data_IF_325937998052
#
_entry.id   IF_325937998052
#
_cell.length_a   1.000
_cell.length_b   1.000
_cell.length_c   1.000
_cell.angle_alpha   90.00
_cell.angle_beta   90.00
_cell.angle_gamma   90.00
#
_symmetry.space_group_name_H-M   'P 1'
#
loop_
_entity.id
_entity.type
_entity.pdbx_description
1 polymer ?
#
# COMPACT_ATOMS: atom_id res chain seq x y z
N UNK A 1 -13.53 -25.91 4.70
CA UNK A 1 -14.52 -26.34 6.04
C UNK A 1 -14.89 -24.69 6.43
N UNK A 2 -16.38 -25.03 5.96
CA UNK A 2 -17.26 -23.91 6.17
C UNK A 2 -17.26 -22.94 7.55
N UNK A 3 -17.63 -21.81 7.38
CA UNK A 3 -17.30 -20.86 8.52
C UNK A 3 -18.57 -20.93 8.90
N UNK A 4 -19.93 -21.35 8.07
CA UNK A 4 -20.96 -21.15 8.71
C UNK A 4 -21.67 -21.72 9.96
N UNK A 5 -20.51 -22.34 11.23
CA UNK A 5 -21.07 -23.06 12.39
C UNK A 5 -19.87 -22.51 13.71
N UNK A 6 -19.37 -21.10 13.22
CA UNK A 6 -18.92 -21.02 14.93
C UNK A 6 -20.11 -20.09 15.06
N UNK A 7 -20.09 -19.73 16.72
CA UNK A 7 -20.99 -18.86 17.44
C UNK A 7 -20.56 -17.42 17.08
N UNK A 8 -21.53 -16.41 16.42
CA UNK A 8 -21.13 -15.58 16.02
C UNK A 8 -20.99 -14.69 16.72
N UNK A 9 -20.25 -14.89 18.42
CA UNK A 9 -19.94 -14.21 19.26
C UNK A 9 -18.47 -14.56 19.25
N UNK A 10 -17.68 -15.58 19.01
CA UNK A 10 -16.60 -16.31 18.51
C UNK A 10 -15.53 -15.53 17.29
N UNK A 11 -16.70 -14.75 16.24
CA UNK A 11 -16.66 -14.08 15.11
C UNK A 11 -16.27 -12.74 15.31
N UNK A 12 -17.19 -12.24 15.85
CA UNK A 12 -17.21 -10.64 16.74
C UNK A 12 -15.99 -10.37 17.39
N UNK A 13 -15.73 -11.70 18.55
CA UNK A 13 -14.26 -11.27 19.53
C UNK A 13 -13.17 -11.31 18.39
N UNK A 14 -12.67 -12.30 17.80
CA UNK A 14 -12.02 -12.05 16.33
C UNK A 14 -11.75 -10.85 16.28
N UNK A 15 -12.49 -10.82 15.07
CA UNK A 15 -12.56 -9.48 14.45
C UNK A 15 -12.35 -8.41 15.39
N UNK A 16 -12.69 -8.13 16.91
CA UNK A 16 -12.47 -7.18 17.92
C UNK A 16 -10.74 -6.75 18.50
N UNK A 17 -10.21 -8.49 19.02
CA UNK A 17 -9.16 -8.53 18.82
C UNK A 17 -7.96 -8.54 17.88
N UNK A 18 -8.15 -8.15 16.90
CA UNK A 18 -7.58 -7.96 15.56
C UNK A 18 -7.52 -6.74 15.30
N UNK A 19 -8.49 -5.91 14.96
CA UNK A 19 -8.95 -4.39 15.33
C UNK A 19 -8.01 -3.55 16.57
N UNK A 20 -8.10 -4.06 17.61
CA UNK A 20 -7.81 -3.64 18.83
C UNK A 20 -5.89 -3.86 18.57
N UNK A 21 -5.33 -4.74 17.98
CA UNK A 21 -3.97 -4.61 17.98
C UNK A 21 -3.25 -3.85 16.64
N UNK A 22 -3.93 -3.87 15.81
CA UNK A 22 -3.65 -2.97 14.59
C UNK A 22 -3.92 -1.09 14.61
N UNK A 23 -5.28 -0.99 15.52
CA UNK A 23 -5.25 0.42 15.44
C UNK A 23 -4.18 1.36 16.63
N UNK A 24 -4.26 2.36 16.09
CA UNK A 24 -3.46 3.13 16.85
C UNK A 24 -4.42 3.96 18.00
N UNK A 25 -5.53 4.55 17.12
CA UNK A 25 -6.92 5.00 17.95
C UNK A 25 -8.40 4.17 17.61
N UNK A 26 -8.95 3.62 18.52
CA UNK A 26 -9.97 2.69 18.44
C UNK A 26 -11.61 3.93 18.65
N UNK A 27 -12.10 3.75 17.50
CA UNK A 27 -13.50 4.09 17.40
C UNK A 27 -14.53 2.93 17.93
N UNK A 28 -15.18 2.96 19.09
CA UNK A 28 -16.52 2.19 19.09
C UNK A 28 -17.32 2.81 18.80
N UNK A 29 -18.10 2.48 18.07
CA UNK A 29 -19.37 2.70 17.52
C UNK A 29 -20.51 2.06 18.09
N UNK A 30 -21.75 2.76 18.65
CA UNK A 30 -22.84 1.57 19.16
C UNK A 30 -23.93 2.62 18.42
N UNK A 31 -25.12 2.12 18.34
CA UNK A 31 -26.43 2.57 18.09
C UNK A 31 -27.25 3.21 19.42
N UNK A 32 -27.54 4.70 18.70
CA UNK A 32 -27.96 5.57 19.83
C UNK A 32 -29.43 5.88 19.95
N UNK A 33 -30.17 4.42 19.18
CA UNK A 33 -31.82 4.00 19.09
C UNK A 33 -31.76 3.19 20.04
N UNK A 34 -30.75 2.13 20.37
CA UNK A 34 -30.98 1.09 21.24
C UNK A 34 -30.40 0.85 22.17
N UNK A 35 -30.80 0.08 23.64
CA UNK A 35 -30.24 -0.10 24.64
C UNK A 35 -28.91 -0.72 24.41
N UNK A 36 -28.10 -0.58 25.57
CA UNK A 36 -26.84 -1.05 25.33
C UNK A 36 -26.74 -2.86 25.61
N UNK A 37 -26.52 -3.69 24.64
CA UNK A 37 -26.76 -4.81 24.04
C UNK A 37 -25.47 -5.67 25.26
N UNK A 38 -25.94 -6.93 25.46
CA UNK A 38 -24.90 -7.88 25.94
C UNK A 38 -23.30 -7.65 25.50
N UNK A 39 -23.59 -7.85 23.68
CA UNK A 39 -22.62 -8.15 22.90
C UNK A 39 -21.11 -6.29 23.19
N UNK A 40 -22.05 -5.54 23.45
CA UNK A 40 -21.95 -4.23 23.41
C UNK A 40 -20.48 -4.04 24.79
N UNK A 41 -21.32 -4.62 25.67
CA UNK A 41 -21.06 -4.85 27.65
C UNK A 41 -19.24 -5.63 26.90
N UNK A 42 -19.62 -6.82 25.91
CA UNK A 42 -18.27 -7.87 26.05
C UNK A 42 -17.67 -7.12 25.00
N UNK A 43 -17.32 -6.31 24.08
CA UNK A 43 -16.59 -5.12 23.72
C UNK A 43 -15.83 -4.87 24.17
N UNK A 44 -16.82 -3.79 25.00
CA UNK A 44 -15.93 -2.95 25.94
C UNK A 44 -15.43 -3.13 26.83
N UNK A 45 -15.67 -4.49 27.74
CA UNK A 45 -14.61 -5.37 28.24
C UNK A 45 -13.05 -5.68 27.73
N UNK A 46 -13.21 -6.04 26.31
CA UNK A 46 -12.18 -6.53 25.45
C UNK A 46 -11.37 -5.47 25.13
N UNK A 47 -11.98 -3.95 24.90
CA UNK A 47 -11.43 -2.88 24.12
C UNK A 47 -10.80 -2.58 25.34
N UNK A 48 -11.04 -2.28 26.37
CA UNK A 48 -10.38 -1.83 28.11
C UNK A 48 -9.24 -3.02 28.28
N UNK A 49 -8.87 -3.56 27.84
CA UNK A 49 -7.60 -4.76 28.02
C UNK A 49 -6.37 -4.07 26.98
N UNK A 50 -6.87 -3.65 26.06
CA UNK A 50 -5.56 -3.08 25.32
C UNK A 50 -5.23 -1.71 25.47
N UNK A 51 -5.36 -1.08 26.45
CA UNK A 51 -4.72 -0.18 27.31
C UNK A 51 -4.38 0.90 25.97
N UNK A 52 -5.05 1.47 25.01
CA UNK A 52 -5.20 2.19 23.43
C UNK A 52 -6.35 3.28 23.73
N UNK A 53 -6.02 4.09 23.12
CA UNK A 53 -6.89 4.73 23.09
C UNK A 53 -8.18 4.84 22.49
N UNK A 54 -9.80 4.65 23.33
CA UNK A 54 -10.91 4.34 22.69
C UNK A 54 -11.90 5.49 23.02
N UNK A 55 -12.47 5.72 21.80
CA UNK A 55 -13.19 6.86 21.44
C UNK A 55 -14.70 6.54 21.16
N UNK A 56 -15.70 6.72 22.06
CA UNK A 56 -16.69 6.09 22.07
C UNK A 56 -17.82 7.38 21.13
N UNK A 57 -18.27 6.74 20.34
CA UNK A 57 -19.01 7.14 19.23
C UNK A 57 -20.84 6.79 19.21
N UNK A 58 -21.69 7.64 19.70
CA UNK A 58 -23.16 6.83 19.49
C UNK A 58 -23.26 7.44 18.41
N UNK A 59 -23.82 6.39 17.29
CA UNK A 59 -24.28 6.62 16.25
C UNK A 59 -25.78 6.73 16.11
N UNK A 60 -26.95 7.44 15.08
CA UNK A 60 -28.12 7.34 14.64
C UNK A 60 -28.78 8.51 15.54
N UNK A 61 -28.02 9.59 16.44
CA UNK A 61 -28.59 10.34 16.99
C UNK A 61 -28.88 11.77 16.32
N UNK A 62 -30.31 11.86 14.84
CA UNK A 62 -30.37 13.05 14.53
C UNK A 62 -30.89 14.12 15.68
N UNK A 63 -31.71 13.84 16.52
CA UNK A 63 -32.46 14.88 17.81
C UNK A 63 -31.25 15.34 18.49
N UNK A 64 -31.52 16.56 19.07
CA UNK A 64 -31.11 17.18 20.16
C UNK A 64 -31.85 16.60 21.88
N UNK A 65 -32.62 15.95 21.35
CA UNK A 65 -33.86 15.15 22.32
C UNK A 65 -33.05 13.84 22.96
N UNK A 66 -32.97 13.15 21.84
CA UNK A 66 -32.58 11.80 21.96
C UNK A 66 -30.63 11.98 22.61
N UNK A 67 -30.01 13.12 22.87
CA UNK A 67 -28.92 13.60 23.54
C UNK A 67 -28.97 12.95 24.85
N UNK A 68 -29.89 12.79 25.35
CA UNK A 68 -30.40 12.94 27.22
C UNK A 68 -29.87 10.75 27.02
N UNK A 69 -30.36 10.30 25.91
CA UNK A 69 -30.72 8.87 26.30
C UNK A 69 -29.15 8.22 25.39
N UNK A 70 -28.32 9.08 25.19
CA UNK A 70 -26.76 8.54 25.00
C UNK A 70 -26.16 8.43 26.00
N UNK A 71 -26.37 9.29 27.22
CA UNK A 71 -26.07 9.25 29.12
C UNK A 71 -26.15 8.24 29.53
N UNK A 72 -26.82 7.07 28.60
CA UNK A 72 -26.62 5.36 28.90
C UNK A 72 -25.57 5.18 28.95
N UNK A 73 -24.27 5.30 27.70
CA UNK A 73 -23.58 4.93 27.54
C UNK A 73 -22.37 4.55 28.34
N UNK A 74 -22.24 5.70 29.05
CA UNK A 74 -21.42 6.26 30.22
C UNK A 74 -20.88 4.82 30.88
N UNK A 75 -22.17 3.85 30.74
CA UNK A 75 -22.09 2.15 31.61
C UNK A 75 -21.22 1.41 30.94
N UNK A 76 -20.89 1.86 29.61
CA UNK A 76 -19.61 0.40 29.10
C UNK A 76 -17.90 1.01 29.92
N UNK A 77 -18.43 1.84 30.71
CA UNK A 77 -17.04 2.70 31.86
C UNK A 77 -15.97 2.89 31.22
N UNK A 78 -16.19 3.08 29.44
CA UNK A 78 -14.71 3.75 28.79
C UNK A 78 -14.92 5.21 29.27
N UNK A 79 -13.61 5.29 29.14
CA UNK A 79 -13.02 6.70 29.99
C UNK A 79 -12.95 8.23 28.98
N UNK A 80 -13.35 7.94 28.06
CA UNK A 80 -13.22 8.42 27.41
C UNK A 80 -14.56 9.26 26.75
N UNK A 81 -14.59 10.85 26.37
CA UNK A 81 -15.80 11.82 26.08
C UNK A 81 -16.47 10.94 25.20
N UNK A 82 -17.75 10.95 25.10
CA UNK A 82 -19.16 10.52 24.25
C UNK A 82 -19.19 11.28 23.45
N UNK A 83 -19.21 10.87 22.28
CA UNK A 83 -19.59 11.98 21.09
C UNK A 83 -19.93 11.56 20.43
N UNK A 84 -21.51 12.26 20.04
CA UNK A 84 -22.80 11.81 19.55
C UNK A 84 -22.26 12.34 18.17
N UNK A 85 -23.08 11.36 17.08
CA UNK A 85 -22.78 11.38 15.56
C UNK A 85 -24.36 11.30 14.84
N UNK A 86 -24.18 11.55 13.92
CA UNK A 86 -25.38 11.42 12.93
C UNK A 86 -24.81 10.99 11.33
N UNK A 87 -24.10 9.75 11.38
CA UNK A 87 -23.46 9.80 9.98
C UNK A 87 -24.47 9.60 8.49
N UNK A 88 -25.62 9.69 8.81
CA UNK A 88 -26.35 10.27 7.49
C UNK A 88 -26.60 11.56 7.39
N UNK A 89 -26.72 12.47 8.38
CA UNK A 89 -26.51 13.70 8.21
C UNK A 89 -25.92 14.59 8.52
N UNK A 90 -24.48 13.77 8.60
CA UNK A 90 -22.94 14.34 9.00
C UNK A 90 -22.99 15.24 10.32
N UNK A 91 -23.80 14.85 11.43
CA UNK A 91 -23.70 15.77 12.64
C UNK A 91 -22.83 14.77 13.39
N UNK A 92 -21.66 15.71 14.13
CA UNK A 92 -20.38 15.58 14.99
C UNK A 92 -19.26 14.57 14.24
N UNK A 93 -19.27 14.53 13.32
CA UNK A 93 -18.40 13.84 12.44
C UNK A 93 -16.80 14.84 12.76
N UNK A 94 -17.05 15.69 12.77
CA UNK A 94 -16.11 16.67 12.46
C UNK A 94 -15.39 16.59 13.88
N UNK A 95 -16.25 16.81 15.17
CA UNK A 95 -15.60 16.87 16.54
C UNK A 95 -15.43 15.35 16.94
N UNK A 96 -15.78 14.22 16.05
CA UNK A 96 -14.91 12.81 16.11
C UNK A 96 -13.82 12.82 15.57
N UNK A 97 -13.88 13.37 14.52
CA UNK A 97 -12.45 12.99 13.60
C UNK A 97 -11.51 14.04 14.28
N UNK A 98 -11.45 15.80 14.84
CA UNK A 98 -10.76 16.24 15.65
C UNK A 98 -10.19 15.86 16.64
N UNK A 99 -11.13 14.52 17.70
CA UNK A 99 -10.75 13.85 18.71
C UNK A 99 -9.41 12.26 17.99
N UNK A 100 -10.15 11.92 17.27
CA UNK A 100 -8.94 11.17 16.28
C UNK A 100 -7.92 12.04 16.34
N UNK A 101 -7.62 12.94 15.98
CA UNK A 101 -6.80 13.29 15.63
C UNK A 101 -5.75 13.84 16.87
N UNK A 102 -6.36 14.45 17.87
CA UNK A 102 -5.73 14.11 19.01
C UNK A 102 -4.95 13.27 19.81
N UNK A 103 -5.34 12.00 19.22
CA UNK A 103 -5.21 10.85 20.21
C UNK A 103 -4.49 10.19 19.38
N UNK A 104 -4.33 10.71 17.60
CA UNK A 104 -2.87 9.48 17.02
C UNK A 104 -2.02 10.18 17.30
N UNK A 105 -1.19 9.67 16.93
CA UNK A 105 0.71 9.61 17.62
C UNK A 105 1.42 10.80 16.52
N UNK A 106 1.86 11.79 17.40
CA UNK A 106 2.74 12.68 16.25
C UNK A 106 3.76 11.46 15.21
N UNK A 107 3.67 11.51 13.97
CA UNK A 107 4.34 10.78 13.10
C UNK A 107 5.56 11.53 13.10
N UNK A 108 6.90 11.61 14.10
CA UNK A 108 7.75 11.92 13.47
C UNK A 108 8.44 11.61 11.76
N UNK A 109 8.46 12.45 11.10
CA UNK A 109 8.19 12.56 9.67
C UNK A 109 9.84 12.24 8.94
N UNK A 110 10.59 12.06 9.82
CA UNK A 110 12.30 11.65 9.86
C UNK A 110 12.05 10.50 9.64
N UNK A 111 11.61 9.66 8.43
CA UNK A 111 12.22 8.76 7.64
C UNK A 111 13.69 8.89 7.18
N UNK A 112 13.95 7.82 8.25
CA UNK A 112 15.98 8.03 8.07
C UNK A 112 16.27 7.99 6.38
N UNK A 113 16.70 8.90 6.00
CA UNK A 113 17.10 8.86 4.29
C UNK A 113 17.85 8.07 4.09
N UNK A 114 17.87 6.93 4.91
CA UNK A 114 19.29 5.90 3.99
C UNK A 114 18.40 4.70 4.33
N UNK A 115 17.24 4.70 4.77
CA UNK A 115 16.72 3.38 4.88
C UNK A 115 15.92 2.91 3.65
N UNK A 116 15.96 1.77 3.26
CA UNK A 116 14.72 1.37 2.09
C UNK A 116 13.36 0.69 2.47
N UNK A 117 12.85 0.84 2.54
CA UNK A 117 10.97 -0.02 3.06
C UNK A 117 10.43 -0.54 2.08
N UNK A 118 10.41 -1.72 1.82
CA UNK A 118 10.06 -2.39 1.34
C UNK A 118 9.05 -3.81 1.86
N UNK A 119 7.40 -3.79 0.89
CA UNK A 119 6.60 -4.86 1.50
C UNK A 119 6.86 -6.16 0.27
N UNK A 120 5.90 -7.25 0.84
CA UNK A 120 5.73 -8.42 0.43
C UNK A 120 4.25 -8.33 -0.42
N UNK A 121 3.75 -8.40 -1.32
CA UNK A 121 2.29 -8.52 -1.81
C UNK A 121 1.89 -9.40 -2.42
N UNK A 122 0.71 -10.12 -2.19
CA UNK A 122 0.63 -10.83 -3.05
C UNK A 122 -0.23 -11.91 -2.50
N UNK A 123 -1.29 -13.22 -3.04
CA UNK A 123 -2.05 -14.01 -2.49
C UNK A 123 -1.55 -14.69 -1.27
N UNK A 124 -2.53 -15.37 -0.83
CA UNK A 124 -1.85 -16.99 0.70
C UNK A 124 -1.16 -17.93 -0.31
N UNK A 125 -0.37 -18.04 0.46
CA UNK A 125 0.91 -19.61 -0.09
C UNK A 125 1.76 -19.69 -1.26
N UNK A 126 1.53 -17.91 -1.62
CA UNK A 126 2.79 -18.04 -3.09
C UNK A 126 3.94 -17.68 -2.27
N UNK A 127 4.56 -17.66 -0.89
CA UNK A 127 5.37 -18.41 -0.15
C UNK A 127 6.30 -16.95 0.14
N UNK A 128 5.54 -15.46 0.40
CA UNK A 128 6.32 -14.57 0.97
C UNK A 128 7.09 -14.84 2.18
N UNK A 129 6.53 -15.24 3.16
CA UNK A 129 7.01 -15.77 4.74
C UNK A 129 8.25 -16.37 4.47
N UNK A 130 8.45 -17.49 3.36
CA UNK A 130 9.81 -18.78 3.08
C UNK A 130 11.00 -17.40 1.95
N UNK A 131 10.22 -16.39 1.12
CA UNK A 131 10.91 -15.48 0.72
C UNK A 131 11.68 -14.29 1.75
N UNK A 132 10.74 -13.81 2.99
CA UNK A 132 11.40 -12.94 4.02
C UNK A 132 12.52 -14.19 4.70
N UNK A 133 11.84 -15.38 4.92
CA UNK A 133 13.25 -15.67 5.67
C UNK A 133 14.57 -15.95 4.39
N UNK A 134 14.32 -16.64 3.77
CA UNK A 134 15.27 -16.70 2.90
C UNK A 134 16.50 -15.73 2.43
N UNK A 135 15.76 -14.44 2.70
CA UNK A 135 16.15 -13.02 2.15
C UNK A 135 17.34 -12.80 3.77
N UNK A 136 16.27 -12.82 5.01
CA UNK A 136 17.29 -12.24 6.33
C UNK A 136 18.45 -13.87 6.16
N UNK A 137 18.37 -14.70 6.03
CA UNK A 137 19.22 -16.05 5.97
C UNK A 137 20.44 -15.62 4.70
N UNK A 138 20.38 -14.94 4.13
CA UNK A 138 21.87 -14.60 3.08
C UNK A 138 23.08 -14.38 3.87
N UNK A 139 24.22 -14.75 3.75
CA UNK A 139 25.60 -14.94 4.61
C UNK A 139 25.71 -13.13 4.40
N UNK A 140 25.01 -11.87 3.77
CA UNK A 140 25.82 -10.97 3.83
C UNK A 140 24.78 -9.89 4.35
N UNK A 141 23.72 -10.42 4.75
CA UNK A 141 22.52 -9.85 5.81
C UNK A 141 22.87 -9.89 7.28
N UNK A 142 22.74 -8.79 8.14
CA UNK A 142 23.02 -8.63 9.29
C UNK A 142 21.85 -7.96 9.94
N UNK A 143 21.01 -8.69 10.74
CA UNK A 143 19.70 -8.13 11.37
C UNK A 143 20.11 -7.27 12.55
N UNK A 144 19.23 -6.17 12.35
CA UNK A 144 19.75 -5.56 13.72
C UNK A 144 18.36 -5.42 14.92
N UNK A 145 18.43 -5.88 15.99
CA UNK A 145 17.43 -6.27 17.00
C UNK A 145 17.56 -4.13 17.83
N UNK A 146 17.92 -3.12 16.96
CA UNK A 146 17.29 -2.08 17.87
C UNK A 146 16.12 -2.02 18.56
N UNK A 147 16.18 -1.76 19.63
CA UNK A 147 14.83 -1.79 20.63
C UNK A 147 14.79 -0.17 20.73
N UNK A 148 13.64 0.34 20.40
CA UNK A 148 13.16 1.71 20.28
C UNK A 148 13.07 2.71 19.00
N UNK A 149 12.92 1.67 17.64
CA UNK A 149 12.91 2.79 16.50
C UNK A 149 12.36 1.76 15.67
N UNK A 150 10.56 1.71 15.88
CA UNK A 150 9.77 1.73 15.14
C UNK A 150 8.19 1.23 16.69
N UNK A 151 7.03 1.99 16.07
CA UNK A 151 5.87 2.00 16.88
C UNK A 151 5.46 -0.03 16.97
N UNK A 152 5.99 -0.54 16.31
CA UNK A 152 5.68 -1.63 15.32
C UNK A 152 6.84 -2.85 15.55
N UNK A 153 6.19 -3.97 16.64
CA UNK A 153 7.10 -5.09 16.66
C UNK A 153 7.15 -6.17 15.61
N UNK A 154 6.92 -5.43 14.56
CA UNK A 154 6.52 -6.26 13.07
C UNK A 154 7.22 -6.58 12.32
N UNK A 155 8.07 -5.23 11.74
CA UNK A 155 9.02 -5.09 11.26
C UNK A 155 10.75 -5.71 11.32
N UNK A 156 11.35 -5.32 10.01
CA UNK A 156 12.42 -6.49 10.58
C UNK A 156 13.99 -4.81 9.68
N UNK A 157 14.49 -4.38 10.34
CA UNK A 157 15.60 -3.62 9.97
C UNK A 157 17.16 -5.04 9.64
N UNK A 158 17.41 -4.63 8.31
CA UNK A 158 18.67 -5.49 8.04
C UNK A 158 19.42 -4.39 7.34
N UNK A 159 20.77 -4.88 7.36
CA UNK A 159 21.64 -3.87 6.34
C UNK A 159 22.43 -5.54 5.34
N UNK A 160 22.36 -4.92 4.56
CA UNK A 160 23.21 -5.28 3.03
C UNK A 160 24.09 -4.86 2.66
N UNK A 161 25.78 -5.27 2.24
CA UNK A 161 26.33 -4.17 1.30
C UNK A 161 26.41 -2.57 1.86
N UNK A 162 26.68 -2.41 3.13
CA UNK A 162 26.66 -1.19 3.78
C UNK A 162 24.97 -0.32 3.18
N UNK A 163 24.09 -1.14 2.47
CA UNK A 163 22.85 -0.62 2.47
C UNK A 163 21.96 -0.80 3.75
N UNK A 164 20.98 0.15 4.38
CA UNK A 164 20.32 -0.48 5.24
C UNK A 164 19.01 -0.49 4.21
N UNK A 165 17.84 -1.93 4.85
CA UNK A 165 16.81 -2.18 3.97
C UNK A 165 16.06 -2.57 5.34
N UNK A 166 14.85 -2.01 5.27
CA UNK A 166 13.43 -2.51 6.19
C UNK A 166 12.62 -3.44 5.73
N UNK A 167 11.96 -4.54 5.58
CA UNK A 167 10.96 -5.11 5.38
C UNK A 167 9.67 -4.90 6.57
N UNK A 168 8.86 -3.89 5.73
CA UNK A 168 7.70 -4.17 6.57
C UNK A 168 6.53 -5.15 6.63
N UNK A 169 5.85 -5.12 8.15
CA UNK A 169 4.75 -6.37 8.59
C UNK A 169 5.65 -7.46 8.29
N UNK A 170 6.66 -8.18 9.06
CA UNK A 170 7.16 -9.65 8.90
C UNK A 170 6.12 -10.54 9.76
N UNK A 171 5.49 -9.79 10.76
CA UNK A 171 4.96 -10.78 11.43
C UNK A 171 3.88 -11.40 10.96
N UNK A 172 3.03 -10.46 10.28
CA UNK A 172 2.10 -10.98 9.56
C UNK A 172 2.15 -11.84 8.34
N UNK A 173 3.69 -12.06 7.76
CA UNK A 173 4.55 -12.67 7.27
C UNK A 173 5.39 -14.70 8.27
N UNK A 174 5.13 -14.41 9.21
CA UNK A 174 5.70 -15.57 10.36
C UNK A 174 4.94 -16.13 10.63
N UNK A 175 2.95 -15.53 10.96
CA UNK A 175 2.30 -15.89 11.57
C UNK A 175 0.88 -16.43 11.06
N UNK A 176 1.33 -16.82 9.46
CA UNK A 176 0.57 -17.34 8.32
C UNK A 176 0.10 -18.75 8.70
N UNK A 177 -0.57 -18.97 9.98
CA UNK A 177 -0.72 -20.61 10.33
C UNK A 177 -2.39 -19.77 10.43
N UNK A 178 -3.14 -21.45 9.47
CA UNK A 178 -4.26 -21.27 9.16
C UNK A 178 -5.69 -20.35 10.42
N UNK A 179 -5.58 -19.79 10.94
CA UNK A 179 -6.68 -19.54 12.15
C UNK A 179 -6.72 -17.79 11.34
N UNK A 180 -5.61 -17.13 10.98
CA UNK A 180 -5.73 -15.76 10.88
C UNK A 180 -6.14 -15.42 9.29
N UNK A 181 -6.25 -16.53 8.46
CA UNK A 181 -6.32 -15.75 7.33
C UNK A 181 -7.60 -16.12 6.72
N UNK A 182 -8.98 -16.27 7.63
CA UNK A 182 -10.05 -16.49 7.14
C UNK A 182 -11.00 -15.51 7.47
N UNK A 183 -10.39 -14.34 6.77
CA UNK A 183 -11.30 -12.97 6.87
C UNK A 183 -10.48 -12.28 5.67
N UNK A 184 -10.86 -12.48 4.22
CA UNK A 184 -9.87 -11.86 3.74
C UNK A 184 -10.06 -9.95 3.33
N UNK A 185 -10.55 -9.35 4.23
CA UNK A 185 -10.57 -7.84 4.83
C UNK A 185 -9.82 -7.51 5.44
N UNK A 186 -9.23 -8.18 6.34
CA UNK A 186 -8.41 -7.90 7.18
C UNK A 186 -7.03 -8.16 6.14
N UNK A 187 -7.04 -9.39 5.93
CA UNK A 187 -5.46 -9.50 4.92
C UNK A 187 -5.15 -8.49 3.84
N UNK A 188 -6.20 -8.15 3.52
CA UNK A 188 -6.16 -6.65 2.93
C UNK A 188 -6.24 -5.08 3.36
N UNK A 189 -6.62 -4.86 4.42
CA UNK A 189 -6.35 -4.05 5.40
C UNK A 189 -4.47 -3.77 5.71
N UNK A 190 -3.95 -4.99 5.98
CA UNK A 190 -2.72 -5.16 6.52
C UNK A 190 -2.00 -5.05 4.98
N UNK A 191 -2.11 -5.56 4.06
CA UNK A 191 -1.73 -4.90 2.78
C UNK A 191 -1.35 -3.80 2.08
N UNK A 192 -2.78 -2.87 2.22
CA UNK A 192 -3.14 -1.51 2.09
C UNK A 192 -1.66 -0.86 3.29
N UNK A 193 -1.94 -1.08 4.65
CA UNK A 193 -1.26 -0.33 5.74
C UNK A 193 0.36 -0.56 4.95
N UNK A 194 0.96 -2.12 4.84
CA UNK A 194 2.17 -2.31 4.30
C UNK A 194 2.66 -1.94 3.05
N UNK A 195 1.97 -1.14 1.94
CA UNK A 195 1.89 -0.38 0.77
C UNK A 195 2.55 0.80 1.42
N UNK A 196 1.81 1.65 2.24
CA UNK A 196 1.81 3.05 2.38
C UNK A 196 2.95 3.23 3.39
N UNK A 197 3.50 2.24 3.76
CA UNK A 197 4.61 2.26 5.04
C UNK A 197 5.97 2.42 3.54
N UNK A 198 5.93 0.85 2.86
CA UNK A 198 6.73 1.20 2.25
C UNK A 198 7.00 2.05 0.32
N UNK A 199 8.11 2.04 0.23
CA UNK A 199 8.75 2.78 -0.86
C UNK A 199 8.45 1.80 -2.23
N UNK A 200 9.26 0.14 -1.68
CA UNK A 200 9.18 -0.41 -2.86
C UNK A 200 8.00 -1.68 -2.13
N UNK A 201 7.38 -2.15 -3.15
CA UNK A 201 6.11 -2.95 -3.07
C UNK A 201 6.54 -4.13 -3.91
N UNK A 202 6.50 -5.73 -3.74
CA UNK A 202 7.21 -6.69 -4.39
C UNK A 202 5.59 -7.47 -4.48
N UNK A 203 5.32 -7.66 -5.86
CA UNK A 203 4.44 -8.78 -6.30
C UNK A 203 4.95 -10.06 -6.59
N UNK A 204 4.43 -10.68 -5.47
CA UNK A 204 5.09 -12.15 -5.14
C UNK A 204 3.72 -13.37 -5.81
N UNK A 205 3.92 -13.90 -6.79
CA UNK A 205 3.09 -14.69 -7.82
C UNK A 205 4.15 -16.02 -7.86
N UNK A 206 3.04 -16.65 -7.79
CA UNK A 206 3.46 -18.58 -7.50
C UNK A 206 3.74 -18.89 -9.00
N UNK A 207 4.74 -19.38 -9.43
CA UNK A 207 5.01 -19.93 -11.04
C UNK A 207 4.08 -21.22 -11.32
N UNK A 208 4.15 -22.35 -10.13
CA UNK A 208 3.14 -23.27 -10.68
C UNK A 208 1.68 -22.92 -11.09
N UNK A 209 1.01 -22.21 -9.65
CA UNK A 209 0.08 -22.00 -9.66
C UNK A 209 -0.74 -20.85 -11.15
N UNK A 210 -0.01 -20.27 -11.01
CA UNK A 210 0.32 -18.56 -11.65
C UNK A 210 -0.70 -17.53 -11.57
N UNK A 211 -0.79 -17.03 -12.65
CA UNK A 211 -1.89 -15.23 -11.92
C UNK A 211 -3.31 -15.63 -11.80
N UNK A 212 -3.89 -15.36 -10.99
CA UNK A 212 -5.28 -15.06 -10.42
C UNK A 212 -6.11 -13.48 -10.41
N UNK A 213 -6.89 -13.47 -10.92
CA UNK A 213 -7.84 -12.12 -11.19
C UNK A 213 -7.96 -11.19 -9.77
N UNK A 214 -7.43 -12.03 -8.26
CA UNK A 214 -7.62 -11.75 -7.14
C UNK A 214 -6.33 -10.53 -6.64
N UNK A 215 -5.12 -11.17 -7.91
CA UNK A 215 -4.11 -10.56 -7.60
C UNK A 215 -3.69 -8.80 -8.23
N UNK A 216 -5.17 -8.69 -8.59
CA UNK A 216 -5.12 -7.39 -9.70
C UNK A 216 -5.24 -5.81 -8.43
N UNK A 217 -5.99 -6.48 -7.66
CA UNK A 217 -7.02 -5.14 -6.35
C UNK A 217 -5.90 -4.46 -5.79
N UNK A 218 -5.07 -5.45 -4.78
CA UNK A 218 -3.93 -4.84 -4.08
C UNK A 218 -2.49 -4.11 -5.04
N UNK A 219 -2.65 -4.93 -5.80
CA UNK A 219 -1.43 -3.95 -7.04
C UNK A 219 -1.93 -2.68 -7.29
N UNK A 220 -3.70 -3.06 -7.51
CA UNK A 220 -3.84 -1.65 -8.47
C UNK A 220 -3.64 -0.03 -7.39
N UNK A 221 -4.15 -0.74 -5.82
CA UNK A 221 -3.93 0.48 -4.78
C UNK A 221 -2.50 1.37 -4.63
N UNK A 222 -1.19 -0.22 -4.87
CA UNK A 222 -0.02 0.00 -4.90
C UNK A 222 0.23 0.96 -5.74
N UNK A 223 0.18 0.75 -7.32
CA UNK A 223 0.19 1.88 -8.64
C UNK A 223 -0.85 3.42 -8.35
N UNK A 224 -1.78 3.41 -7.73
CA UNK A 224 -2.55 4.79 -7.00
C UNK A 224 -1.79 5.86 -6.55
N UNK A 225 -1.30 4.87 -5.05
CA UNK A 225 -0.41 5.63 -4.35
C UNK A 225 1.11 5.30 -4.68
N UNK A 226 1.18 5.25 -5.81
CA UNK A 226 2.45 5.83 -6.67
C UNK A 226 3.92 4.48 -6.30
N UNK A 227 3.96 3.88 -5.39
CA UNK A 227 4.85 2.91 -4.96
C UNK A 227 5.66 2.50 -6.39
N UNK A 228 7.17 2.18 -6.23
CA UNK A 228 7.38 1.33 -6.87
C UNK A 228 7.34 -0.11 -6.85
N UNK A 229 7.08 -0.71 -7.89
CA UNK A 229 7.11 -2.18 -8.08
C UNK A 229 7.83 -3.23 -8.66
N UNK A 230 8.04 -4.52 -7.74
CA UNK A 230 8.86 -5.32 -8.42
C UNK A 230 7.70 -7.05 -8.68
N UNK A 231 7.85 -7.28 -9.87
CA UNK A 231 6.60 -8.76 -10.18
C UNK A 231 7.87 -9.49 -9.59
N UNK A 232 7.83 -10.93 -8.72
CA UNK A 232 8.92 -11.45 -8.29
C UNK A 232 7.88 -13.15 -8.46
N UNK A 233 8.41 -13.69 -9.16
CA UNK A 233 7.64 -14.88 -9.74
C UNK A 233 8.70 -16.08 -8.70
N UNK A 234 8.03 -16.90 -7.80
CA UNK A 234 8.47 -17.48 -6.68
C UNK A 234 7.84 -19.00 -7.39
N UNK A 235 9.09 -19.95 -6.87
CA UNK A 235 8.70 -21.29 -6.91
C UNK A 235 9.43 -21.41 -8.15
N UNK A 236 10.43 -20.74 -8.60
CA UNK A 236 10.53 -20.95 -9.82
C UNK A 236 11.31 -22.53 -9.79
N UNK A 237 11.95 -22.87 -9.07
CA UNK A 237 12.26 -24.60 -8.80
C UNK A 237 11.24 -26.06 -9.30
N UNK A 238 9.70 -25.68 -9.03
CA UNK A 238 8.67 -26.62 -9.31
C UNK A 238 8.27 -26.49 -10.81
N UNK A 239 8.39 -25.47 -11.26
CA UNK A 239 7.98 -25.13 -13.05
C UNK A 239 8.79 -26.19 -14.21
N UNK A 240 8.88 -26.37 -14.68
CA UNK A 240 9.23 -27.22 -15.66
C UNK A 240 9.79 -26.76 -16.66
N UNK A 241 11.19 -26.50 -16.66
CA UNK A 241 11.77 -25.85 -17.60
C UNK A 241 12.58 -26.24 -19.07
N UNK A 242 11.19 -25.45 -19.75
CA UNK A 242 12.05 -25.42 -20.90
C UNK A 242 12.95 -24.06 -21.26
N UNK A 243 13.24 -24.10 -22.74
CA UNK A 243 14.49 -23.18 -23.03
C UNK A 243 13.39 -21.93 -23.39
N UNK A 244 12.02 -21.95 -23.69
CA UNK A 244 11.07 -20.70 -23.41
C UNK A 244 9.84 -20.48 -22.58
N UNK A 245 10.23 -21.16 -21.48
CA UNK A 245 9.45 -21.25 -20.32
C UNK A 245 9.10 -19.74 -19.17
N UNK A 246 10.65 -19.08 -19.40
CA UNK A 246 10.62 -17.62 -18.98
C UNK A 246 10.04 -16.84 -19.68
N UNK A 247 9.86 -16.67 -21.20
CA UNK A 247 9.74 -16.00 -22.04
C UNK A 247 8.25 -16.17 -22.33
N UNK A 248 7.42 -17.49 -21.89
CA UNK A 248 6.13 -17.93 -22.19
C UNK A 248 5.01 -16.94 -20.86
N UNK A 249 6.31 -17.07 -19.48
CA UNK A 249 5.77 -16.74 -18.21
C UNK A 249 6.05 -15.22 -18.53
N UNK A 250 6.39 -14.45 -19.00
CA UNK A 250 7.10 -13.18 -19.00
C UNK A 250 5.73 -12.47 -19.71
N UNK A 251 5.13 -12.96 -20.90
CA UNK A 251 4.57 -12.27 -21.71
C UNK A 251 2.98 -12.69 -21.19
N UNK A 252 2.47 -13.83 -20.62
CA UNK A 252 1.38 -13.92 -19.62
C UNK A 252 1.71 -12.95 -18.37
N UNK A 253 2.25 -12.74 -17.97
CA UNK A 253 2.70 -11.69 -17.03
C UNK A 253 1.94 -10.41 -17.90
N UNK A 254 2.82 -9.82 -18.65
CA UNK A 254 2.84 -8.71 -19.03
C UNK A 254 1.19 -8.65 -19.97
N UNK A 255 0.57 -9.28 -20.33
CA UNK A 255 -0.91 -9.63 -20.99
C UNK A 255 -1.70 -9.30 -19.78
N UNK A 256 -1.69 -10.14 -18.18
CA UNK A 256 -2.44 -9.70 -17.20
C UNK A 256 -2.43 -8.43 -16.58
N UNK A 257 -1.31 -8.20 -16.49
CA UNK A 257 -0.75 -6.45 -15.67
C UNK A 257 0.25 -5.82 -16.64
N UNK A 258 -0.97 -5.37 -17.42
CA UNK A 258 -0.70 -4.43 -18.76
C UNK A 258 -0.21 -2.96 -17.94
N UNK A 259 -0.96 -2.99 -16.75
CA UNK A 259 -0.56 -1.58 -15.96
C UNK A 259 0.84 -1.57 -15.65
N UNK A 260 1.69 -2.52 -15.64
CA UNK A 260 2.61 -2.63 -14.74
C UNK A 260 3.54 -3.40 -15.86
N UNK A 261 3.68 -2.46 -16.82
CA UNK A 261 4.94 -2.78 -18.22
C UNK A 261 5.94 -2.33 -17.77
N UNK A 262 6.13 -1.15 -16.86
CA UNK A 262 7.55 -0.60 -16.12
C UNK A 262 8.08 -1.57 -15.07
N UNK A 263 7.03 -2.58 -14.77
CA UNK A 263 8.07 -3.00 -13.77
C UNK A 263 8.78 -4.62 -14.03
N UNK A 264 10.13 -4.31 -13.21
CA UNK A 264 11.03 -5.58 -13.62
C UNK A 264 9.91 -6.94 -13.04
N UNK A 265 10.34 -7.84 -13.57
CA UNK A 265 10.12 -9.55 -13.44
C UNK A 265 12.08 -10.10 -12.97
N UNK A 266 11.46 -10.46 -11.81
CA UNK A 266 12.46 -11.49 -11.26
C UNK A 266 11.84 -12.68 -11.03
N UNK A 267 12.42 -13.90 -11.18
CA UNK A 267 12.19 -15.29 -10.89
C UNK A 267 13.14 -16.06 -10.21
N UNK A 268 12.66 -16.63 -8.87
CA UNK A 268 13.10 -16.34 -7.94
C UNK A 268 12.83 -18.08 -7.07
N UNK A 269 13.75 -18.38 -6.48
CA UNK A 269 13.05 -19.83 -5.25
C UNK A 269 13.78 -19.53 -3.86
N UNK A 270 12.61 -19.28 -2.84
CA UNK A 270 12.94 -19.30 -1.24
C UNK A 270 13.11 -20.68 -0.68
N UNK A 271 12.73 -21.87 -1.85
CA UNK A 271 13.21 -23.20 -1.51
C UNK A 271 14.92 -23.65 -1.63
N UNK A 272 15.45 -23.14 -2.84
CA UNK A 272 16.63 -23.54 -3.13
C UNK A 272 17.03 -22.07 -3.03
N UNK A 273 16.95 -21.44 -2.63
CA UNK A 273 17.45 -20.08 -2.50
C UNK A 273 18.18 -19.59 -3.53
N UNK A 274 17.55 -19.75 -4.85
CA UNK A 274 18.15 -19.41 -6.47
C UNK A 274 17.94 -17.64 -6.48
N UNK A 275 18.34 -16.94 -7.33
CA UNK A 275 18.20 -16.01 -7.39
C UNK A 275 17.89 -14.91 -6.55
N UNK A 276 17.79 -15.25 -4.91
CA UNK A 276 17.51 -14.46 -3.99
C UNK A 276 18.57 -13.28 -4.24
N UNK A 277 20.09 -13.33 -3.96
CA UNK A 277 20.66 -11.95 -4.29
C UNK A 277 20.03 -11.04 -5.01
N UNK A 278 19.76 -11.14 -6.61
CA UNK A 278 19.29 -10.30 -7.27
C UNK A 278 18.39 -9.38 -6.75
N UNK A 279 17.19 -9.76 -5.73
CA UNK A 279 16.58 -9.27 -5.31
C UNK A 279 16.55 -7.93 -4.38
N UNK A 280 17.81 -7.99 -4.36
CA UNK A 280 17.91 -6.50 -3.33
C UNK A 280 18.39 -5.67 -4.33
N UNK A 281 19.72 -6.16 -5.20
CA UNK A 281 19.78 -5.63 -6.21
C UNK A 281 19.04 -4.90 -7.03
N UNK A 282 17.81 -5.37 -7.38
CA UNK A 282 16.93 -4.71 -8.18
C UNK A 282 15.78 -4.05 -7.01
N UNK A 283 15.54 -4.27 -5.72
CA UNK A 283 15.14 -3.25 -4.93
C UNK A 283 15.61 -1.76 -4.78
N UNK A 284 17.02 -1.98 -4.51
CA UNK A 284 17.99 -0.53 -4.71
C UNK A 284 17.71 0.07 -5.76
N UNK A 285 18.28 -0.61 -7.02
CA UNK A 285 17.80 0.25 -8.82
C UNK A 285 16.66 1.05 -8.71
N UNK A 286 15.62 -0.13 -8.11
CA UNK A 286 14.03 0.36 -8.51
C UNK A 286 13.41 1.55 -7.56
N UNK A 287 14.35 1.68 -6.42
CA UNK A 287 14.36 2.63 -5.26
C UNK A 287 14.97 4.09 -6.02
N UNK A 288 15.74 4.02 -6.51
CA UNK A 288 16.69 5.04 -6.65
C UNK A 288 16.06 5.55 -8.22
N UNK A 289 15.80 4.43 -8.80
CA UNK A 289 14.73 5.43 -9.92
C UNK A 289 13.67 6.26 -9.74
N UNK A 290 12.77 5.57 -8.58
CA UNK A 290 12.01 6.32 -8.18
C UNK A 290 12.13 7.69 -7.34
N UNK A 291 13.00 7.52 -6.86
CA UNK A 291 13.79 9.32 -6.07
C UNK A 291 14.96 9.66 -7.18
N UNK A 292 14.78 9.70 -8.11
CA UNK A 292 15.38 9.99 -9.56
C UNK A 292 15.31 11.33 -9.80
N UNK A 293 15.54 12.99 -9.73
CA UNK A 293 16.14 14.09 -9.80
C UNK A 293 16.52 14.37 -11.36
N UNK A 294 15.62 15.01 -12.00
CA UNK A 294 15.81 15.11 -13.15
C UNK A 294 16.34 16.47 -13.45
N UNK A 295 17.18 17.40 -13.97
CA UNK A 295 17.48 18.72 -14.53
C UNK A 295 16.03 18.80 -15.59
N UNK A 296 15.54 20.04 -15.41
CA UNK A 296 14.57 20.74 -15.73
C UNK A 296 14.98 21.08 -17.27
N UNK A 297 16.36 21.23 -17.89
CA UNK A 297 16.88 21.10 -19.30
C UNK A 297 16.28 20.07 -19.70
N UNK A 298 16.87 18.84 -19.51
CA UNK A 298 16.78 17.57 -19.81
C UNK A 298 15.35 17.06 -20.03
N UNK A 299 13.96 17.66 -18.89
CA UNK A 299 12.95 17.11 -19.40
C UNK A 299 12.20 18.10 -20.48
N UNK A 300 13.08 19.10 -20.62
CA UNK A 300 12.20 19.86 -21.55
C UNK A 300 12.70 19.73 -23.09
N UNK A 301 14.32 19.02 -23.18
CA UNK A 301 15.17 18.51 -24.39
C UNK A 301 13.97 17.05 -25.10
N UNK A 302 13.60 16.69 -23.99
CA UNK A 302 12.60 15.43 -24.03
C UNK A 302 11.49 15.48 -24.67
N UNK A 303 11.06 16.68 -24.17
CA UNK A 303 9.14 16.92 -24.97
C UNK A 303 9.44 17.52 -26.26
N UNK A 304 10.89 18.27 -26.01
CA UNK A 304 11.19 18.71 -27.46
C UNK A 304 10.97 17.86 -28.67
N UNK A 305 11.96 17.20 -28.32
CA UNK A 305 11.99 16.12 -29.23
C UNK A 305 10.99 15.14 -29.85
N UNK A 306 10.23 15.11 -28.68
CA UNK A 306 9.03 14.29 -29.05
C UNK A 306 8.08 15.02 -29.66
N UNK A 307 8.07 16.22 -29.40
CA UNK A 307 6.89 17.06 -30.15
C UNK A 307 7.39 17.14 -31.35
N UNK A 308 8.31 17.39 -31.89
CA UNK A 308 9.39 17.69 -33.03
C UNK A 308 9.08 16.22 -33.92
N UNK A 309 9.15 14.69 -33.27
CA UNK A 309 8.61 13.77 -34.06
C UNK A 309 7.21 13.43 -34.37
N UNK A 310 6.56 13.66 -33.26
CA UNK A 310 4.83 13.46 -33.21
C UNK A 310 3.93 14.65 -32.59
N UNK A 311 3.78 15.96 -34.00
CA UNK A 311 3.28 17.06 -33.36
C UNK A 311 1.79 16.55 -32.38
N UNK A 312 1.44 17.61 -32.05
CA UNK A 312 0.06 17.14 -30.95
C UNK A 312 -0.89 16.84 -31.81
N UNK A 313 -1.95 15.84 -31.91
CA UNK A 313 -3.07 16.31 -32.71
C UNK A 313 -4.33 17.14 -32.29
N UNK A 314 -5.22 17.42 -32.79
CA UNK A 314 -6.27 18.10 -32.09
C UNK A 314 -7.51 17.07 -31.55
N UNK A 315 -7.50 17.79 -30.50
CA UNK A 315 -8.21 17.03 -29.59
C UNK A 315 -9.49 17.93 -28.68
N UNK A 316 -10.70 18.03 -28.41
CA UNK A 316 -11.28 18.81 -27.64
C UNK A 316 -11.98 19.54 -28.30
N UNK A 317 -11.84 20.27 -29.71
CA UNK A 317 -11.66 21.43 -30.38
C UNK A 317 -10.51 22.21 -30.65
N UNK A 318 -9.07 21.69 -30.17
CA UNK A 318 -8.16 22.70 -30.11
C UNK A 318 -7.00 21.93 -30.03
N UNK A 319 -5.52 22.58 -30.61
CA UNK A 319 -4.05 21.71 -30.75
C UNK A 319 -3.50 22.32 -29.49
N UNK A 320 -3.18 20.88 -28.60
CA UNK A 320 -2.16 21.20 -27.16
C UNK A 320 -0.88 21.93 -27.39
N UNK A 321 -0.64 23.00 -27.17
CA UNK A 321 0.96 23.48 -26.55
C UNK A 321 1.43 23.59 -25.32
N UNK A 322 2.74 22.65 -25.78
CA UNK A 322 3.48 22.44 -24.39
C UNK A 322 4.88 23.74 -24.43
N UNK A 323 4.95 24.63 -23.28
CA UNK A 323 5.51 25.62 -22.91
C UNK A 323 6.60 25.38 -22.80
N UNK A 324 6.42 24.47 -21.35
CA UNK A 324 7.20 24.07 -20.65
C UNK A 324 7.28 22.89 -20.09
N UNK A 325 7.90 21.84 -19.12
CA UNK A 325 8.08 20.69 -18.25
C UNK A 325 9.11 20.95 -17.41
N UNK A 326 8.73 20.16 -16.07
CA UNK A 326 9.52 20.23 -14.63
C UNK A 326 9.07 18.98 -14.20
N UNK A 327 9.95 18.23 -13.31
CA UNK A 327 9.76 17.70 -12.14
C UNK A 327 9.72 18.40 -10.57
N UNK A 328 8.62 18.11 -10.28
CA UNK A 328 8.08 18.64 -9.08
C UNK A 328 8.21 17.45 -7.69
N UNK A 329 8.12 16.12 -8.06
CA UNK A 329 8.42 15.56 -7.14
C UNK A 329 8.77 14.32 -7.32
N UNK A 330 8.99 13.42 -6.07
CA UNK A 330 10.21 12.19 -6.43
C UNK A 330 9.29 11.14 -5.76
N UNK A 331 9.43 10.11 -5.72
CA UNK A 331 8.44 8.62 -5.38
C UNK A 331 7.10 9.07 -5.14
N UNK A 332 6.39 9.16 -6.38
CA UNK A 332 6.67 9.27 -7.73
C UNK A 332 7.68 10.08 -8.13
N UNK A 333 8.32 9.79 -9.38
CA UNK A 333 8.40 10.67 -10.70
C UNK A 333 7.61 11.43 -11.42
N UNK A 334 7.16 13.09 -10.62
CA UNK A 334 5.77 13.63 -10.92
C UNK A 334 6.10 14.42 -11.88
N UNK A 335 5.87 14.84 -12.81
CA UNK A 335 6.58 15.70 -14.19
C UNK A 335 4.92 16.56 -14.50
N UNK A 336 5.06 17.85 -13.92
CA UNK A 336 4.09 19.20 -14.99
C UNK A 336 4.25 19.64 -16.13
N UNK A 337 3.50 19.17 -16.86
CA UNK A 337 3.79 20.14 -18.42
C UNK A 337 3.02 21.62 -18.25
N UNK A 338 3.36 22.59 -18.06
CA UNK A 338 2.54 23.90 -18.88
C UNK A 338 2.23 23.63 -20.26
N UNK A 339 0.87 24.32 -20.32
CA UNK A 339 0.18 23.94 -21.36
C UNK A 339 -0.39 24.53 -21.43
N UNK A 340 -1.32 25.42 -23.12
CA UNK A 340 -1.92 26.43 -23.29
C UNK A 340 -3.61 25.87 -22.63
N UNK A 341 -3.81 24.96 -22.98
CA UNK A 341 -5.36 24.01 -22.35
C UNK A 341 -5.31 22.64 -21.65
N UNK A 342 -4.96 22.04 -20.40
CA UNK A 342 -5.01 20.73 -20.19
C UNK A 342 -6.12 19.64 -20.65
N UNK A 343 -7.25 20.14 -21.22
CA UNK A 343 -8.24 19.36 -21.53
C UNK A 343 -8.24 19.05 -22.85
N UNK A 344 -7.11 19.58 -24.08
CA UNK A 344 -6.29 19.02 -25.12
C UNK A 344 -5.53 17.92 -25.11
N UNK A 345 -5.12 17.85 -23.41
CA UNK A 345 -4.15 16.81 -23.68
C UNK A 345 -4.68 15.18 -24.34
N UNK A 346 -5.14 14.28 -24.66
CA UNK A 346 -5.61 12.71 -25.13
C UNK A 346 -4.60 12.10 -24.14
N UNK A 347 -5.66 11.02 -23.31
CA UNK A 347 -4.37 9.88 -22.68
C UNK A 347 -3.37 9.34 -23.37
N UNK A 348 -3.63 9.24 -24.66
CA UNK A 348 -2.85 8.53 -25.48
C UNK A 348 -1.71 9.29 -25.89
N UNK A 349 -1.46 10.81 -25.75
CA UNK A 349 -0.61 11.74 -26.20
C UNK A 349 0.41 11.57 -24.57
N UNK A 350 -0.20 11.82 -24.01
CA UNK A 350 0.12 11.84 -22.45
C UNK A 350 0.80 10.34 -22.58
N UNK A 351 0.44 9.01 -22.74
CA UNK A 351 1.44 7.94 -22.60
C UNK A 351 2.71 8.37 -23.78
N UNK A 352 2.47 8.47 -24.41
CA UNK A 352 3.57 8.32 -26.13
C UNK A 352 4.52 9.41 -24.95
N UNK A 353 4.05 10.62 -24.36
CA UNK A 353 5.22 11.19 -23.74
C UNK A 353 5.90 10.37 -22.91
N UNK A 354 5.15 9.82 -21.56
CA UNK A 354 5.56 8.82 -20.86
C UNK A 354 6.49 7.89 -21.45
N UNK A 355 6.44 6.90 -22.43
CA UNK A 355 6.53 6.55 -23.27
C UNK A 355 8.45 6.98 -23.75
N UNK A 356 8.24 7.88 -24.34
CA UNK A 356 9.20 8.59 -24.63
C UNK A 356 10.98 9.16 -23.21
N UNK A 357 10.27 10.15 -22.17
CA UNK A 357 10.46 9.74 -21.18
C UNK A 357 11.09 8.66 -20.50
N UNK A 358 11.01 7.24 -21.16
CA UNK A 358 11.41 6.48 -20.18
C UNK A 358 12.17 5.26 -21.04
N UNK A 359 12.10 5.99 -23.08
CA UNK A 359 13.62 5.60 -23.65
C UNK A 359 14.47 6.34 -23.41
N UNK A 360 14.14 7.35 -23.00
CA UNK A 360 15.88 8.34 -21.85
C UNK A 360 16.31 8.20 -20.77
N UNK A 361 15.18 7.80 -20.14
CA UNK A 361 15.87 7.61 -18.57
C UNK A 361 15.05 6.84 -18.25
N UNK A 362 16.07 5.75 -17.33
CA UNK A 362 15.75 4.50 -16.94
C UNK A 362 14.81 5.33 -15.73
N UNK A 363 13.27 4.72 -15.98
CA UNK A 363 12.39 4.47 -14.88
C UNK A 363 11.57 2.89 -14.42
N UNK A 364 12.62 2.28 -15.01
CA UNK A 364 12.53 0.85 -14.49
C UNK A 364 11.74 0.70 -13.69
N UNK A 365 10.64 0.14 -12.70
CA UNK A 365 9.97 -0.69 -11.93
C UNK A 365 9.18 1.02 -10.88
N UNK A 366 9.27 2.05 -11.31
CA UNK A 366 8.63 3.06 -11.18
C UNK A 366 7.59 3.79 -12.06
N UNK A 367 6.75 3.99 -11.75
CA UNK A 367 5.07 4.54 -12.12
C UNK A 367 5.61 6.01 -12.50
N UNK A 368 5.62 6.65 -13.40
CA UNK A 368 5.70 8.62 -13.92
C UNK A 368 4.45 8.95 -13.98
N UNK A 369 3.76 10.13 -12.75
CA UNK A 369 3.03 10.37 -12.92
C UNK A 369 3.14 12.06 -14.10
N UNK A 370 2.06 12.31 -14.87
CA UNK A 370 2.12 13.59 -15.83
C UNK A 370 0.94 14.48 -15.29
N UNK A 371 0.75 15.54 -15.50
CA UNK A 371 0.12 16.36 -14.76
C UNK A 371 -0.06 17.63 -15.95
N UNK A 372 -1.04 17.72 -16.17
CA UNK A 372 -0.54 19.15 -17.39
C UNK A 372 -1.92 20.12 -16.11
N UNK A 373 -0.80 21.11 -16.88
CA UNK A 373 -1.07 22.63 -15.54
C UNK A 373 -1.58 23.97 -16.71
N UNK A 374 -2.88 24.67 -17.09
CA UNK A 374 -2.73 25.61 -17.88
C UNK A 374 -1.51 26.66 -16.98
N UNK A 375 -0.91 27.55 -18.26
CA UNK A 375 -0.13 28.35 -18.22
C UNK A 375 -1.06 29.47 -17.62
N UNK A 376 -1.27 30.16 -16.54
CA UNK A 376 -2.00 31.55 -16.06
C UNK A 376 -1.14 32.97 -16.71
#
# INVERSE_FOLDING_TARGET
IEIENKPFQESIRIQAEIAIQEADVIVFVCDGRQDITEDDLLIAKILKKSNKPILLAINKIDDITLTAEAYQFYQLGIDSDLTIISCNHGIGIGDLLDRIIEHLPVISTQKEEDVIHFCMIGRPNVGKSSLVNACLNQERVIVSNIEGTTRDAIDTLFVRDNQKFCVIDTAGLKKSGKIYEAIDKYAALRALNAIDRSDVCLLVLDGEAGIREQDKNIVGYAVEEGKAIIIVVNKWDLVHKNEKSVNEFTKKIRENFKFLSYAPILFVSAKTKQRIHLLFDEIQRVFNNANKHIPTSIVNEIILDAFAYNPTPDFNGGRLKIFFANQVDTCPPLFILFVNNPDYMHFSYQRYLENKIRERIDFEGTPIKIVCRARE
#
